data_IF_619539634603
#
_entry.id   IF_619539634603
#
_cell.length_a   1.000
_cell.length_b   1.000
_cell.length_c   1.000
_cell.angle_alpha   90.00
_cell.angle_beta   90.00
_cell.angle_gamma   90.00
#
_symmetry.space_group_name_H-M   'P 1'
#
loop_
_entity.id
_entity.type
_entity.pdbx_description
1 polymer ?
#
# COMPACT_ATOMS: atom_id res chain seq x y z
N UNK A 1 12.12 -16.19 43.69
CA UNK A 1 12.38 -16.31 42.29
C UNK A 1 11.90 -15.65 41.61
N UNK A 2 12.66 -15.19 40.56
CA UNK A 2 12.39 -13.80 39.28
C UNK A 2 11.66 -14.51 38.52
N UNK A 3 10.30 -13.48 38.33
CA UNK A 3 9.23 -13.49 37.32
C UNK A 3 10.22 -12.85 35.94
N UNK A 4 9.99 -13.64 35.31
CA UNK A 4 9.97 -12.83 34.05
C UNK A 4 8.95 -12.51 33.65
N UNK A 5 9.22 -10.99 32.71
CA UNK A 5 8.51 -10.31 32.28
C UNK A 5 7.45 -11.06 30.99
N UNK A 6 6.00 -10.63 31.28
CA UNK A 6 5.67 -11.16 30.01
C UNK A 6 6.23 -10.89 28.48
N UNK A 7 6.93 -9.29 28.39
CA UNK A 7 7.25 -9.46 27.28
C UNK A 7 8.51 -10.64 26.78
N UNK A 8 9.14 -11.11 27.65
CA UNK A 8 10.11 -12.13 27.49
C UNK A 8 9.84 -13.63 27.13
N UNK A 9 8.45 -13.62 27.27
CA UNK A 9 7.95 -15.23 26.94
C UNK A 9 8.54 -15.49 25.26
N UNK A 10 9.87 -16.59 25.75
CA UNK A 10 10.22 -17.36 24.94
C UNK A 10 9.44 -18.30 24.05
N UNK A 11 9.42 -18.26 22.62
CA UNK A 11 8.45 -18.98 21.67
C UNK A 11 9.32 -19.78 21.03
N UNK A 12 9.18 -21.32 21.12
CA UNK A 12 9.73 -22.18 21.08
C UNK A 12 9.84 -22.38 19.58
N UNK A 13 11.38 -23.12 18.90
CA UNK A 13 11.98 -22.15 17.60
C UNK A 13 11.05 -23.28 16.55
N UNK A 14 9.97 -24.38 16.90
CA UNK A 14 9.35 -24.94 16.27
C UNK A 14 7.91 -23.88 16.04
N UNK A 15 7.26 -23.31 17.00
CA UNK A 15 6.52 -22.50 16.81
C UNK A 15 6.64 -20.75 16.36
N UNK A 16 8.37 -20.46 16.12
CA UNK A 16 8.57 -19.31 15.57
C UNK A 16 8.72 -19.85 13.80
N UNK A 17 8.69 -20.84 13.43
CA UNK A 17 9.00 -21.49 12.14
C UNK A 17 7.12 -21.40 11.74
N UNK A 18 6.36 -22.00 12.72
CA UNK A 18 5.10 -21.92 12.82
C UNK A 18 4.79 -20.75 11.99
N UNK A 19 5.02 -19.67 13.25
CA UNK A 19 4.68 -18.45 12.63
C UNK A 19 5.14 -18.03 11.74
N UNK A 20 6.19 -17.89 11.19
CA UNK A 20 6.78 -17.32 10.00
C UNK A 20 6.32 -17.80 8.64
N UNK A 21 5.97 -19.55 8.76
CA UNK A 21 5.29 -20.13 7.61
C UNK A 21 3.57 -19.36 7.27
N UNK A 22 2.85 -19.18 8.47
CA UNK A 22 1.81 -18.78 8.81
C UNK A 22 1.78 -17.19 8.00
N UNK A 23 2.78 -16.54 8.33
CA UNK A 23 3.38 -14.90 8.18
C UNK A 23 3.21 -15.12 6.50
N UNK A 24 4.23 -15.95 5.96
CA UNK A 24 4.17 -16.49 4.80
C UNK A 24 2.79 -16.31 3.69
N UNK A 25 2.25 -17.32 4.22
CA UNK A 25 0.96 -17.69 3.73
C UNK A 25 0.19 -16.77 3.70
N UNK A 26 0.03 -16.01 4.74
CA UNK A 26 -0.98 -14.59 4.75
C UNK A 26 -0.49 -13.64 4.14
N UNK A 27 0.84 -13.08 3.51
CA UNK A 27 1.18 -12.33 2.59
C UNK A 27 0.99 -12.86 1.33
N UNK A 28 0.92 -13.78 0.86
CA UNK A 28 1.08 -14.48 -0.30
C UNK A 28 -0.73 -14.64 -0.54
N UNK A 29 -1.55 -14.70 0.02
CA UNK A 29 -3.14 -14.65 0.14
C UNK A 29 -3.56 -13.16 0.13
N UNK A 30 -2.83 -12.12 0.64
CA UNK A 30 -3.25 -11.50 0.25
C UNK A 30 -2.84 -10.36 -0.97
N UNK A 31 -1.77 -10.95 -1.05
CA UNK A 31 -1.04 -10.59 -2.43
C UNK A 31 -1.80 -10.56 -3.43
N UNK A 32 -2.77 -12.31 -3.96
CA UNK A 32 -3.15 -12.70 -4.80
C UNK A 32 -4.32 -12.18 -4.72
N UNK A 33 -5.04 -11.62 -3.61
CA UNK A 33 -6.34 -11.05 -3.56
C UNK A 33 -6.48 -9.58 -3.99
N UNK A 34 -5.48 -9.11 -3.37
CA UNK A 34 -5.63 -7.70 -3.89
C UNK A 34 -5.12 -7.84 -5.38
N UNK A 35 -4.12 -8.40 -5.96
CA UNK A 35 -4.19 -8.65 -7.62
C UNK A 35 -5.63 -8.83 -8.21
N UNK A 36 -6.63 -10.26 -7.85
CA UNK A 36 -7.57 -10.65 -8.32
C UNK A 36 -8.72 -9.23 -8.21
N UNK A 37 -8.85 -8.68 -7.28
CA UNK A 37 -9.43 -7.49 -6.79
C UNK A 37 -9.54 -5.94 -7.78
N UNK A 38 -7.92 -6.22 -8.02
CA UNK A 38 -7.94 -4.84 -8.74
C UNK A 38 -7.31 -4.75 -9.71
N UNK A 39 -7.74 -5.78 -10.36
CA UNK A 39 -7.10 -6.54 -11.94
C UNK A 39 -6.89 -5.35 -13.63
N UNK A 40 -8.07 -4.39 -12.74
CA UNK A 40 -8.53 -3.46 -13.91
C UNK A 40 -7.76 -2.07 -13.14
N UNK A 41 -7.09 -2.28 -12.33
CA UNK A 41 -6.78 -0.87 -11.78
C UNK A 41 -5.21 0.05 -12.53
N UNK A 42 -6.07 1.11 -12.77
CA UNK A 42 -4.44 1.36 -13.75
C UNK A 42 -3.35 1.66 -12.70
N UNK A 43 -2.46 2.04 -14.07
CA UNK A 43 -1.26 2.44 -13.32
C UNK A 43 -0.76 3.39 -12.57
N UNK A 44 -1.75 4.17 -12.85
CA UNK A 44 -1.35 6.06 -12.43
C UNK A 44 -2.06 6.13 -10.85
N UNK A 45 -2.48 5.47 -9.90
CA UNK A 45 -2.80 4.93 -8.91
C UNK A 45 -1.63 5.23 -7.66
N UNK A 46 -2.18 6.10 -6.84
CA UNK A 46 -0.72 6.31 -6.07
C UNK A 46 -0.39 5.17 -5.32
N UNK A 47 0.99 5.06 -4.85
CA UNK A 47 1.52 4.25 -3.81
C UNK A 47 0.61 3.92 -2.38
N UNK A 48 0.20 4.86 -2.21
CA UNK A 48 -0.78 4.78 -0.89
C UNK A 48 -1.94 4.22 -0.93
N UNK A 49 -2.17 4.32 -1.88
CA UNK A 49 -3.42 4.29 -2.17
C UNK A 49 -3.78 2.52 -2.69
N UNK A 50 -2.66 1.88 -2.87
CA UNK A 50 -2.42 0.17 -3.20
C UNK A 50 -1.71 0.13 -1.91
N UNK A 51 -1.23 0.66 -1.45
CA UNK A 51 -1.12 0.29 0.15
C UNK A 51 -2.16 0.54 0.83
N UNK A 52 -3.03 0.73 1.06
CA UNK A 52 -4.97 1.05 1.39
C UNK A 52 -5.34 -0.26 0.93
N UNK A 53 -5.40 -0.68 -0.19
CA UNK A 53 -5.77 -1.91 -0.66
C UNK A 53 -5.55 -2.60 -0.50
N UNK A 54 -3.97 -3.27 -0.40
CA UNK A 54 -3.60 -4.36 0.32
C UNK A 54 -3.23 -4.62 1.70
N UNK A 55 -3.90 -3.36 2.74
CA UNK A 55 -4.07 -3.54 4.11
C UNK A 55 -5.41 -3.98 4.51
N UNK A 56 -6.53 -3.32 3.35
CA UNK A 56 -7.83 -3.89 3.28
C UNK A 56 -7.82 -5.42 3.44
N UNK A 57 -6.98 -6.16 2.52
CA UNK A 57 -7.43 -7.56 2.05
C UNK A 57 -6.58 -8.55 2.82
N UNK A 58 -5.31 -7.65 3.88
CA UNK A 58 -4.79 -8.25 5.03
C UNK A 58 -5.57 -8.97 5.94
N UNK A 59 -6.38 -7.73 5.94
CA UNK A 59 -7.31 -7.97 7.32
C UNK A 59 -8.65 -9.24 6.84
N UNK A 60 -8.92 -8.74 5.45
CA UNK A 60 -9.73 -10.00 5.04
C UNK A 60 -9.41 -11.29 5.36
N UNK A 61 -7.98 -11.50 5.00
CA UNK A 61 -7.37 -13.21 4.78
C UNK A 61 -6.93 -13.16 5.97
N UNK A 62 -7.12 -12.33 6.92
CA UNK A 62 -6.46 -12.82 8.66
C UNK A 62 -7.59 -13.24 9.15
N UNK A 63 -8.84 -12.11 9.16
CA UNK A 63 -10.12 -12.59 9.35
C UNK A 63 -10.72 -14.07 9.13
N UNK A 64 -10.53 -14.47 7.78
CA UNK A 64 -10.69 -15.47 7.31
C UNK A 64 -9.83 -16.72 7.89
N UNK A 65 -8.53 -16.49 8.00
CA UNK A 65 -7.42 -17.35 9.09
C UNK A 65 -8.36 -17.91 10.43
N UNK A 66 -8.66 -16.97 10.99
CA UNK A 66 -8.96 -16.73 12.29
C UNK A 66 -9.57 -17.78 12.20
N UNK A 67 -11.20 -17.84 11.90
CA UNK A 67 -11.53 -18.98 11.39
C UNK A 67 -11.73 -20.32 11.47
N UNK A 68 -9.87 -20.53 10.98
CA UNK A 68 -9.42 -21.63 11.05
C UNK A 68 -8.70 -22.02 11.76
N UNK A 69 -7.91 -20.99 12.45
CA UNK A 69 -6.54 -21.88 13.10
C UNK A 69 -6.25 -20.41 14.76
N UNK A 70 -5.58 -20.78 15.46
CA UNK A 70 -5.48 -19.42 16.44
C UNK A 70 -4.55 -18.55 16.31
N UNK A 71 -4.73 -16.97 16.48
CA UNK A 71 -3.94 -16.13 15.09
C UNK A 71 -2.87 -16.22 16.47
N UNK A 72 -1.75 -16.07 15.82
CA UNK A 72 -0.57 -16.00 16.79
C UNK A 72 -0.36 -13.97 17.77
N UNK A 73 -0.12 -13.79 18.39
CA UNK A 73 -0.36 -12.57 19.16
C UNK A 73 0.21 -11.47 18.60
N UNK A 74 0.89 -11.24 17.26
CA UNK A 74 1.30 -10.37 16.64
C UNK A 74 -0.13 -10.02 16.08
N UNK A 75 -0.88 -11.40 15.43
CA UNK A 75 -1.60 -11.21 14.54
C UNK A 75 -2.93 -10.67 14.97
N UNK A 76 -2.99 -10.99 16.25
CA UNK A 76 -4.12 -10.11 17.28
C UNK A 76 -4.50 -9.32 17.40
N UNK A 77 -3.07 -8.22 17.44
CA UNK A 77 -2.86 -7.09 17.36
C UNK A 77 -2.83 -6.34 16.58
N UNK A 78 -2.62 -6.52 15.59
CA UNK A 78 -2.83 -6.08 13.75
C UNK A 78 -4.26 -6.35 13.94
N UNK A 79 -4.94 -7.41 14.19
CA UNK A 79 -6.74 -7.00 13.94
C UNK A 79 -7.20 -6.09 14.87
N UNK A 80 -6.84 -6.13 16.34
CA UNK A 80 -7.40 -4.87 16.97
C UNK A 80 -6.96 -3.65 17.11
N UNK A 81 -6.32 -3.32 15.71
CA UNK A 81 -5.82 -2.03 15.45
C UNK A 81 -6.78 -1.85 14.04
N UNK A 82 -7.46 -2.57 13.66
CA UNK A 82 -7.67 -2.83 12.39
C UNK A 82 -8.63 -1.49 11.64
N UNK A 83 -9.61 -0.77 12.17
CA UNK A 83 -9.86 0.04 12.46
C UNK A 83 -8.92 1.48 12.26
N UNK A 84 -8.34 1.62 13.01
CA UNK A 84 -7.47 2.97 13.06
C UNK A 84 -6.28 2.78 12.35
N UNK A 85 -5.68 1.63 11.83
CA UNK A 85 -5.06 1.65 11.15
C UNK A 85 -5.60 2.03 9.21
N UNK A 86 -6.88 1.55 8.96
CA UNK A 86 -7.35 1.54 7.92
C UNK A 86 -8.23 2.97 7.55
N UNK A 87 -8.05 3.24 8.52
CA UNK A 87 -9.06 5.17 8.79
C UNK A 87 -7.34 5.63 8.26
N UNK A 88 -6.33 5.40 8.61
CA UNK A 88 -5.21 6.17 8.45
C UNK A 88 -4.73 6.37 7.03
N UNK A 89 -4.94 4.66 6.59
CA UNK A 89 -4.62 4.35 5.46
C UNK A 89 -5.23 4.59 4.20
N UNK A 90 -6.74 5.57 4.68
CA UNK A 90 -7.14 5.86 3.53
C UNK A 90 -6.95 7.37 3.70
N UNK A 91 -6.66 7.82 4.46
CA UNK A 91 -6.26 9.22 4.66
C UNK A 91 -5.40 9.70 3.73
N UNK A 92 -4.00 8.52 4.13
CA UNK A 92 -2.63 8.65 2.95
C UNK A 92 -3.26 8.31 1.47
N UNK A 93 -4.13 7.87 1.53
CA UNK A 93 -4.30 7.27 0.06
C UNK A 93 -5.02 8.69 -0.30
N UNK A 94 -5.83 9.41 -0.03
CA UNK A 94 -6.77 10.51 -0.35
C UNK A 94 -5.86 11.54 -0.72
N UNK A 95 -4.63 11.65 0.19
CA UNK A 95 -3.55 12.24 -0.46
C UNK A 95 -2.43 12.37 -1.24
N UNK A 96 -2.17 10.38 -1.23
CA UNK A 96 -1.11 10.32 -2.14
C UNK A 96 -2.00 10.73 -3.83
N UNK A 97 -3.44 10.47 -3.92
CA UNK A 97 -4.02 10.39 -4.83
C UNK A 97 -3.88 11.76 -5.24
N UNK A 98 -3.80 12.64 -4.72
CA UNK A 98 -4.09 14.35 -4.73
C UNK A 98 -2.71 15.11 -5.59
N UNK A 99 -1.60 14.24 -4.67
CA UNK A 99 -0.08 14.68 -5.32
C UNK A 99 -0.18 13.76 -6.70
N UNK A 100 -0.34 12.43 -6.83
CA UNK A 100 -0.08 12.56 -8.09
C UNK A 100 -1.03 13.47 -8.98
N UNK A 101 -2.36 13.50 -8.70
CA UNK A 101 -2.97 14.48 -10.06
C UNK A 101 -2.12 15.43 -9.63
N UNK A 102 -1.71 16.29 -9.06
CA UNK A 102 -0.72 17.52 -9.04
C UNK A 102 0.64 17.25 -9.78
N UNK A 103 1.02 16.40 -9.53
CA UNK A 103 2.51 15.87 -9.89
C UNK A 103 1.87 16.09 -12.18
N UNK A 104 0.70 15.38 -12.44
CA UNK A 104 0.41 15.34 -13.79
C UNK A 104 0.22 16.65 -13.96
N UNK A 105 -0.92 17.17 -13.36
CA UNK A 105 -1.02 18.44 -14.18
C UNK A 105 -0.01 19.08 -14.18
N UNK A 106 1.02 19.44 -13.41
CA UNK A 106 2.33 19.89 -13.38
C UNK A 106 3.46 19.82 -14.68
N UNK A 107 3.17 17.97 -15.01
CA UNK A 107 3.99 17.87 -15.82
C UNK A 107 3.27 18.23 -17.75
N UNK A 108 1.68 18.27 -17.49
CA UNK A 108 1.07 18.32 -18.72
C UNK A 108 1.40 20.14 -19.14
N UNK A 109 1.68 20.94 -17.75
CA UNK A 109 2.01 22.25 -17.36
C UNK A 109 3.50 22.98 -18.74
N UNK A 110 3.86 21.87 -18.02
CA UNK A 110 5.39 21.94 -18.15
C UNK A 110 5.38 21.71 -20.08
N UNK A 111 4.77 20.54 -20.31
CA UNK A 111 4.80 19.99 -21.91
C UNK A 111 4.10 21.24 -22.81
N UNK A 112 2.71 21.35 -22.36
CA UNK A 112 2.47 22.85 -22.66
C UNK A 112 3.47 24.25 -22.89
N UNK A 113 3.96 24.58 -22.20
CA UNK A 113 4.85 25.55 -22.40
C UNK A 113 5.83 25.70 -22.94
N UNK A 114 6.21 23.31 -23.07
CA UNK A 114 7.91 23.62 -24.09
C UNK A 114 7.01 23.56 -25.50
N UNK A 115 5.88 22.99 -25.77
CA UNK A 115 5.37 23.08 -27.00
C UNK A 115 4.96 24.76 -27.70
N UNK A 116 4.71 25.67 -26.72
CA UNK A 116 4.39 26.73 -26.83
C UNK A 116 5.75 27.61 -27.51
N UNK A 117 6.89 26.79 -26.34
CA UNK A 117 8.77 27.64 -26.95
C UNK A 117 8.91 27.11 -27.87
N UNK A 118 8.40 25.84 -28.80
CA UNK A 118 8.82 25.27 -29.85
C UNK A 118 8.29 26.15 -30.89
N UNK A 119 7.11 26.68 -30.85
CA UNK A 119 5.99 26.93 -31.69
C UNK A 119 6.68 28.42 -32.14
N UNK A 120 6.92 29.29 -31.28
CA UNK A 120 7.66 30.54 -30.90
C UNK A 120 8.93 30.48 -31.63
N UNK A 121 9.49 29.92 -31.02
CA UNK A 121 11.05 29.31 -32.11
C UNK A 121 11.03 29.34 -33.71
N UNK A 122 9.70 28.75 -34.20
CA UNK A 122 9.91 28.24 -35.11
C UNK A 122 8.93 29.52 -35.95
N UNK A 123 8.34 30.30 -35.31
CA UNK A 123 7.62 31.38 -35.97
C UNK A 123 8.71 32.33 -36.06
N UNK A 124 9.69 32.92 -35.13
CA UNK A 124 10.74 33.97 -35.46
C UNK A 124 11.56 33.28 -36.17
N UNK A 125 12.11 32.23 -36.88
CA UNK A 125 12.88 31.55 -37.76
C UNK A 125 12.41 32.12 -39.12
N UNK A 126 10.87 31.72 -39.23
CA UNK A 126 9.89 32.28 -40.49
C UNK A 126 10.25 33.62 -40.69
N UNK A 127 9.88 34.06 -39.55
CA UNK A 127 10.00 35.87 -39.76
C UNK A 127 11.25 36.24 -39.62
N UNK A 128 12.44 35.55 -39.56
CA UNK A 128 13.70 36.32 -40.01
C UNK A 128 14.04 36.59 -41.21
N UNK A 129 13.25 35.40 -41.98
CA UNK A 129 14.03 35.45 -43.85
C UNK A 129 13.59 36.21 -44.18
#
# INVERSE_FOLDING_TARGET
STQKKPSGVKVSAGERQEDQAHAALLALETELRTLEKHSGANEKISQQRRDLWKAENQYVVLKEAATKRQLSEQEKSLLAHEKETLEYKRQLADLGDKVEHQKRLNELAQQAARFEQQQSAKQAAISAK
#
